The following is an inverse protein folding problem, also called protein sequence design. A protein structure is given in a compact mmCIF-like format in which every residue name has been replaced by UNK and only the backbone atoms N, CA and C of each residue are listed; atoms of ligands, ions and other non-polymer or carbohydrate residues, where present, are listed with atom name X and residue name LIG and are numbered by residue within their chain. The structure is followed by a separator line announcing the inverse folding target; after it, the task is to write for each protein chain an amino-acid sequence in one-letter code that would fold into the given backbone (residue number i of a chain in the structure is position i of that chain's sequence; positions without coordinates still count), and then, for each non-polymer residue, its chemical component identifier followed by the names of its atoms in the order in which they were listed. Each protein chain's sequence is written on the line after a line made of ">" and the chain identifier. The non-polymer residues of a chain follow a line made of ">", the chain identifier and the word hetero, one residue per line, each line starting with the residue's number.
data_IF_632512672660
#
_entry.id   IF_632512672660
#
_cell.length_a   1.000
_cell.length_b   1.000
_cell.length_c   1.000
_cell.angle_alpha   90.00
_cell.angle_beta   90.00
_cell.angle_gamma   90.00
#
_symmetry.space_group_name_H-M   'P 1'
#
loop_
_entity.id
_entity.type
_entity.pdbx_description
1 polymer ?
#
# COMPACT_ATOMS: atom_id res chain seq x y z
N UNK A 1 6.43 1.32 10.23
CA UNK A 1 5.63 2.99 9.94
C UNK A 1 7.17 3.82 9.02
N UNK A 2 6.84 3.70 7.58
CA UNK A 2 7.73 4.42 6.60
C UNK A 2 7.14 5.73 6.84
N UNK A 3 7.04 6.43 7.12
CA UNK A 3 6.31 7.76 7.13
C UNK A 3 7.21 8.44 7.56
N UNK A 4 7.70 8.52 9.09
CA UNK A 4 9.05 9.13 8.88
C UNK A 4 9.95 9.31 8.02
N UNK A 5 10.45 7.93 7.45
CA UNK A 5 11.52 8.40 6.15
C UNK A 5 10.92 9.39 5.16
N UNK A 6 9.50 9.15 5.11
CA UNK A 6 8.89 10.11 3.85
C UNK A 6 9.32 11.42 3.90
N UNK A 7 8.91 11.79 5.35
CA UNK A 7 8.99 13.16 6.10
C UNK A 7 10.70 13.67 5.85
N UNK A 8 11.38 12.65 6.16
CA UNK A 8 12.65 13.05 5.80
C UNK A 8 13.26 13.29 4.84
N UNK A 9 13.03 12.64 3.58
CA UNK A 9 12.86 12.66 2.50
C UNK A 9 12.47 14.05 1.96
N UNK A 10 10.77 14.25 2.43
CA UNK A 10 10.11 15.51 1.36
C UNK A 10 11.21 16.90 2.06
N UNK A 11 11.58 16.42 3.42
CA UNK A 11 11.98 18.11 4.07
C UNK A 11 13.15 17.95 3.43
N UNK A 12 14.22 17.03 3.23
CA UNK A 12 15.16 17.24 2.43
C UNK A 12 14.92 18.08 1.00
N UNK A 13 14.10 17.21 -0.14
CA UNK A 13 13.79 17.88 -1.39
C UNK A 13 13.41 19.15 -1.19
N UNK A 14 12.43 19.50 -0.53
CA UNK A 14 12.03 21.11 -0.26
C UNK A 14 13.10 22.10 0.18
N UNK A 15 14.18 21.74 1.15
CA UNK A 15 15.45 22.63 1.27
C UNK A 15 16.22 22.42 0.05
N UNK A 16 16.40 21.26 -0.68
CA UNK A 16 17.72 21.25 -1.55
C UNK A 16 17.40 21.60 -3.00
N UNK A 17 15.75 22.00 -2.92
CA UNK A 17 14.82 22.36 -4.48
C UNK A 17 15.16 20.82 -5.70
N UNK A 18 15.79 20.00 -4.90
CA UNK A 18 16.21 18.80 -5.92
C UNK A 18 15.68 17.14 -5.31
N UNK A 19 15.52 16.17 -6.34
CA UNK A 19 15.24 14.78 -5.60
C UNK A 19 16.68 14.39 -5.63
N UNK A 20 16.89 13.38 -4.53
CA UNK A 20 18.10 13.25 -4.40
C UNK A 20 18.66 11.70 -4.75
N UNK A 21 19.73 11.54 -5.29
CA UNK A 21 19.79 10.54 -6.39
C UNK A 21 20.77 9.58 -5.53
N UNK A 22 21.60 10.14 -4.71
CA UNK A 22 22.60 9.76 -3.49
C UNK A 22 21.59 9.64 -2.57
N UNK A 23 22.57 8.79 -1.72
CA UNK A 23 21.82 8.64 0.31
C UNK A 23 22.51 9.52 0.83
N UNK A 24 21.88 10.78 1.08
CA UNK A 24 22.28 11.93 2.15
C UNK A 24 21.97 11.22 3.37
N UNK A 25 21.07 10.42 3.79
CA UNK A 25 20.70 10.46 5.75
C UNK A 25 21.39 9.66 5.91
N UNK A 26 22.08 8.26 5.59
CA UNK A 26 22.22 6.75 6.36
C UNK A 26 23.56 7.34 6.45
N UNK A 27 24.69 6.52 7.79
CA UNK A 27 25.66 6.48 8.33
C UNK A 27 26.45 5.20 7.02
N UNK A 28 25.75 4.40 6.75
CA UNK A 28 26.72 3.33 5.65
C UNK A 28 26.20 2.96 4.01
N UNK A 29 25.03 3.69 4.25
CA UNK A 29 25.23 4.13 2.50
C UNK A 29 24.84 5.30 2.01
N UNK A 30 25.97 6.34 3.18
CA UNK A 30 26.09 7.58 2.81
C UNK A 30 26.81 7.92 0.86
N UNK A 31 26.19 8.98 0.85
CA UNK A 31 26.80 8.78 -1.06
C UNK A 31 26.70 7.81 -2.00
N UNK A 32 26.15 7.15 -1.14
CA UNK A 32 25.20 5.95 -2.38
C UNK A 32 24.29 5.91 -3.32
N UNK A 33 24.28 4.97 -4.55
CA UNK A 33 23.09 5.54 -5.38
C UNK A 33 22.05 5.24 -5.13
N UNK A 34 20.95 6.01 -5.28
CA UNK A 34 19.50 5.72 -4.64
C UNK A 34 18.30 5.99 -5.68
N UNK A 35 17.60 5.51 -5.83
CA UNK A 35 16.07 5.56 -6.59
C UNK A 35 14.91 6.41 -5.98
N UNK A 36 14.89 7.59 -5.30
CA UNK A 36 14.02 8.13 -4.60
C UNK A 36 12.70 7.73 -5.64
N UNK A 37 12.16 6.94 -5.59
CA UNK A 37 10.71 6.22 -6.37
C UNK A 37 9.61 6.98 -6.03
N UNK A 38 9.61 7.27 -4.73
CA UNK A 38 7.99 8.32 -3.74
C UNK A 38 8.30 9.22 -3.80
N UNK A 39 9.35 9.84 -4.04
CA UNK A 39 9.46 11.02 -3.90
C UNK A 39 8.60 12.27 -4.09
N UNK A 40 8.11 12.40 -4.95
CA UNK A 40 6.49 13.18 -4.70
C UNK A 40 5.51 13.03 -3.65
N UNK A 41 5.20 11.65 -3.22
CA UNK A 41 4.59 11.33 -2.05
C UNK A 41 5.07 11.70 -1.29
N UNK A 42 6.84 11.92 -0.83
CA UNK A 42 7.53 12.19 0.31
C UNK A 42 7.21 13.52 0.62
N UNK A 43 7.40 14.59 -0.96
CA UNK A 43 6.97 16.26 -0.31
C UNK A 43 5.83 16.52 -0.35
N UNK A 44 4.32 15.54 -0.88
CA UNK A 44 3.55 16.14 -0.66
C UNK A 44 3.23 16.00 0.82
N UNK A 45 3.55 14.72 1.57
CA UNK A 45 3.29 14.06 2.80
C UNK A 45 4.11 15.51 3.91
N UNK A 46 5.33 15.65 3.87
CA UNK A 46 6.18 17.16 4.12
C UNK A 46 5.34 18.13 4.31
N UNK A 47 4.97 18.69 2.77
CA UNK A 47 3.91 20.36 2.69
C UNK A 47 2.73 19.76 3.98
N UNK A 48 2.14 18.92 3.27
CA UNK A 48 0.83 18.94 4.24
C UNK A 48 1.22 18.36 5.66
N UNK A 49 2.37 18.30 6.13
CA UNK A 49 3.09 18.45 7.87
C UNK A 49 3.13 19.60 8.06
N UNK A 50 3.79 20.40 7.04
CA UNK A 50 4.52 21.44 6.87
C UNK A 50 3.28 22.97 7.79
N UNK A 51 2.29 22.63 7.34
CA UNK A 51 0.64 23.32 8.33
C UNK A 51 0.37 23.51 8.97
N UNK A 52 1.13 23.10 10.03
CA UNK A 52 1.82 23.29 11.25
C UNK A 52 1.48 22.46 12.30
N UNK A 53 0.11 21.56 11.96
CA UNK A 53 -0.43 20.41 13.19
C UNK A 53 0.11 19.08 12.63
N UNK A 54 0.12 18.36 13.32
CA UNK A 54 0.21 16.83 13.11
C UNK A 54 -1.16 15.90 12.17
N UNK A 55 -2.28 16.31 12.96
CA UNK A 55 -3.57 15.89 12.90
C UNK A 55 -3.68 16.18 11.03
N UNK A 56 -2.98 17.05 10.59
CA UNK A 56 -3.11 17.48 9.07
C UNK A 56 -2.70 16.58 7.99
N UNK A 57 -1.78 15.68 8.52
CA UNK A 57 -1.37 14.25 8.03
C UNK A 57 -2.36 13.11 8.20
N UNK A 58 -3.11 13.12 9.64
CA UNK A 58 -4.69 12.57 9.48
C UNK A 58 -5.89 12.80 8.60
N UNK A 59 -5.88 13.68 8.72
CA UNK A 59 -7.04 14.11 7.69
C UNK A 59 -6.51 13.62 6.35
N UNK A 60 -5.44 14.13 6.00
CA UNK A 60 -5.08 13.33 4.68
C UNK A 60 -5.39 11.61 4.12
N UNK A 61 -4.64 11.14 5.43
CA UNK A 61 -5.36 9.83 5.50
C UNK A 61 -6.46 8.97 5.79
N UNK A 62 -7.23 9.86 5.69
CA UNK A 62 -8.82 10.08 6.34
C UNK A 62 -8.93 10.49 4.50
N UNK A 63 -9.23 11.46 4.49
CA UNK A 63 -9.56 11.86 2.76
C UNK A 63 -9.26 10.82 1.71
N UNK A 64 -7.90 10.55 1.84
CA UNK A 64 -7.34 9.25 1.11
C UNK A 64 -8.11 8.22 1.13
N UNK A 65 -8.50 7.43 2.19
CA UNK A 65 -9.54 6.42 2.44
C UNK A 65 -10.58 6.59 1.83
N UNK A 66 -11.16 7.70 2.35
CA UNK A 66 -12.74 8.29 2.20
C UNK A 66 -12.81 8.27 0.23
N UNK A 67 -11.95 8.88 -0.61
CA UNK A 67 -11.75 8.62 -1.65
C UNK A 67 -11.94 6.73 -2.39
N UNK A 68 -10.74 6.16 -1.44
CA UNK A 68 -11.00 4.94 -1.85
C UNK A 68 -11.90 4.50 -2.22
N UNK A 69 -12.87 4.38 -1.12
CA UNK A 69 -14.20 4.36 -0.65
C UNK A 69 -15.22 4.66 -1.75
N UNK A 70 -15.06 6.13 -2.28
CA UNK A 70 -15.97 7.26 -3.23
C UNK A 70 -15.68 6.00 -4.31
N UNK A 71 -14.43 6.07 -4.78
CA UNK A 71 -13.96 5.25 -6.30
C UNK A 71 -14.44 3.92 -5.97
N UNK A 72 -14.27 3.07 -4.92
CA UNK A 72 -15.19 1.89 -5.17
C UNK A 72 -16.49 1.73 -5.41
N UNK A 73 -17.29 2.71 -4.80
CA UNK A 73 -18.61 2.77 -5.01
C UNK A 73 -18.97 3.14 -6.43
N UNK A 74 -18.24 4.07 -6.89
CA UNK A 74 -18.38 4.37 -8.35
C UNK A 74 -18.21 3.37 -9.41
N UNK A 75 -17.26 2.13 -9.22
CA UNK A 75 -16.88 1.35 -9.90
C UNK A 75 -17.98 0.50 -9.54
N UNK A 76 -18.34 0.36 -8.24
CA UNK A 76 -19.89 -0.93 -8.18
C UNK A 76 -20.69 -0.72 -8.98
N UNK A 77 -21.17 0.52 -8.90
CA UNK A 77 -22.43 1.39 -9.88
C UNK A 77 -22.31 1.38 -11.40
N UNK A 78 -21.04 1.25 -11.72
CA UNK A 78 -20.37 1.36 -13.37
C UNK A 78 -20.98 -0.29 -14.07
N UNK A 79 -20.88 -1.48 -12.67
CA UNK A 79 -21.17 -2.55 -13.22
C UNK A 79 -22.48 -2.95 -12.78
N UNK A 80 -23.09 -1.84 -12.15
CA UNK A 80 -24.94 -2.58 -11.93
C UNK A 80 -24.82 -3.33 -10.42
N UNK A 81 -24.35 -3.11 -9.78
CA UNK A 81 -24.22 -4.08 -7.98
C UNK A 81 -25.05 -3.47 -7.60
N UNK A 82 -26.13 -4.53 -7.28
CA UNK A 82 -27.48 -3.49 -6.34
C UNK A 82 -26.91 -3.19 -5.09
N UNK A 83 -27.63 -2.17 -4.53
CA UNK A 83 -26.84 -1.71 -3.26
C UNK A 83 -26.31 -2.36 -2.02
N UNK A 84 -27.73 -3.22 -1.78
CA UNK A 84 -27.61 -4.51 -0.80
C UNK A 84 -25.74 -4.68 -1.10
N UNK A 85 -25.74 -5.21 -2.15
CA UNK A 85 -24.33 -6.03 -2.35
C UNK A 85 -23.25 -5.30 -1.98
N UNK A 86 -22.98 -3.81 -2.60
CA UNK A 86 -22.39 -2.75 -2.42
C UNK A 86 -21.63 -2.33 -0.62
N UNK A 87 -23.07 -2.38 -0.03
CA UNK A 87 -23.11 -1.82 1.35
C UNK A 87 -22.42 -3.18 2.32
N UNK A 88 -22.91 -4.80 1.92
CA UNK A 88 -22.64 -5.96 2.63
C UNK A 88 -21.05 -6.05 2.30
N UNK A 89 -20.77 -5.86 1.23
CA UNK A 89 -19.19 -6.20 1.00
C UNK A 89 -18.26 -4.89 1.44
N UNK A 90 -19.02 -3.59 1.95
CA UNK A 90 -18.23 -2.76 2.51
C UNK A 90 -17.17 -3.13 3.90
N UNK A 91 -17.54 -3.90 4.68
CA UNK A 91 -16.90 -4.28 5.84
C UNK A 91 -16.11 -5.27 5.60
N UNK A 92 -16.21 -6.39 5.06
CA UNK A 92 -14.67 -6.95 4.86
C UNK A 92 -13.61 -6.67 3.76
N UNK A 93 -14.09 -5.85 3.15
CA UNK A 93 -13.27 -5.02 2.09
C UNK A 93 -13.00 -4.25 2.84
N UNK A 94 -12.95 -3.20 3.91
CA UNK A 94 -12.18 -2.39 4.73
C UNK A 94 -11.52 -3.14 6.07
N UNK A 95 -11.80 -4.07 6.48
CA UNK A 95 -11.18 -4.90 7.37
C UNK A 95 -10.05 -5.81 6.97
N UNK A 96 -10.26 -6.09 5.45
CA UNK A 96 -8.71 -6.63 4.17
C UNK A 96 -7.82 -5.81 4.12
N UNK A 97 -8.27 -4.02 3.96
CA UNK A 97 -7.18 -3.05 3.26
C UNK A 97 -7.18 -2.61 4.82
N UNK A 98 -7.63 -2.94 5.97
CA UNK A 98 -7.45 -1.84 6.86
C UNK A 98 -5.79 -1.07 7.75
N UNK A 99 -4.75 -2.65 7.65
CA UNK A 99 -3.76 -2.26 7.53
C UNK A 99 -3.06 -1.32 6.53
N UNK A 100 -3.61 -1.01 5.34
CA UNK A 100 -3.08 -0.34 4.09
C UNK A 100 -3.82 0.91 4.27
N UNK A 101 -4.31 1.53 5.13
CA UNK A 101 -5.08 2.69 5.56
C UNK A 101 -4.14 3.83 5.80
N UNK A 102 -3.21 3.37 6.37
CA UNK A 102 -2.04 3.86 6.98
C UNK A 102 -1.77 5.34 5.91
N UNK A 103 -1.12 6.33 6.60
CA UNK A 103 -0.39 7.29 5.62
C UNK A 103 1.27 6.59 4.99
N UNK A 104 0.73 6.35 3.89
CA UNK A 104 1.98 5.80 2.94
C UNK A 104 2.31 5.79 1.74
N UNK A 105 2.95 6.04 0.66
CA UNK A 105 2.88 6.00 -1.06
C UNK A 105 1.85 5.03 -1.33
N UNK A 106 1.85 3.53 -0.61
CA UNK A 106 1.18 2.85 -1.42
C UNK A 106 -0.77 2.80 -1.06
N UNK A 107 -1.26 3.87 -0.23
CA UNK A 107 -2.44 4.86 -0.32
C UNK A 107 -3.05 5.60 -1.28
N UNK A 108 -2.15 6.61 -1.56
CA UNK A 108 -2.14 7.14 -3.33
C UNK A 108 -2.12 6.61 -3.99
N UNK A 109 -1.25 4.86 -4.12
CA UNK A 109 -1.36 4.22 -5.14
C UNK A 109 -2.89 3.17 -5.46
N UNK A 110 -2.73 2.88 -3.97
CA UNK A 110 -4.56 2.44 -4.15
C UNK A 110 -5.67 2.82 -5.17
N UNK A 111 -5.67 3.97 -4.65
CA UNK A 111 -6.40 5.28 -5.23
C UNK A 111 -6.16 5.51 -6.67
N UNK A 112 -5.07 5.10 -6.85
CA UNK A 112 -4.60 5.14 -8.22
C UNK A 112 -4.82 4.29 -9.24
N UNK A 113 -5.41 3.23 -8.39
CA UNK A 113 -5.31 1.80 -9.08
C UNK A 113 -7.26 1.65 -9.56
N UNK A 114 -7.98 2.29 -8.50
CA UNK A 114 -9.01 2.67 -9.04
C UNK A 114 -9.96 3.77 -9.35
N UNK A 115 -8.90 4.86 -9.59
CA UNK A 115 -9.18 5.96 -9.99
C UNK A 115 -8.84 5.69 -11.82
N UNK A 116 -7.89 4.50 -12.31
CA UNK A 116 -7.51 4.25 -13.60
C UNK A 116 -8.57 3.00 -13.90
N UNK A 117 -9.25 2.51 -13.06
CA UNK A 117 -10.30 1.72 -13.34
C UNK A 117 -11.44 2.23 -13.62
N UNK A 118 -12.00 3.05 -12.72
CA UNK A 118 -13.18 3.95 -13.19
C UNK A 118 -13.18 5.32 -14.35
N UNK A 119 -11.75 5.91 -14.64
CA UNK A 119 -11.56 6.20 -15.71
C UNK A 119 -12.18 5.27 -17.22
N UNK A 120 -11.09 4.58 -17.20
CA UNK A 120 -11.42 3.23 -18.21
C UNK A 120 -12.85 2.65 -18.25
N UNK A 121 -13.87 2.19 -16.91
CA UNK A 121 -15.07 2.15 -17.24
C UNK A 121 -15.78 3.05 -17.92
N UNK A 122 -15.93 4.31 -17.24
CA UNK A 122 -16.77 5.94 -17.73
C UNK A 122 -16.34 6.07 -18.91
N UNK A 123 -15.11 5.92 -19.32
CA UNK A 123 -14.49 6.38 -20.50
C UNK A 123 -14.81 5.60 -21.86
N UNK A 124 -15.49 3.96 -21.31
CA UNK A 124 -16.00 3.18 -22.48
C UNK A 124 -17.56 4.48 -23.49
N UNK A 125 -18.47 4.71 -22.92
CA UNK A 125 -19.32 5.72 -23.45
C UNK A 125 -18.95 6.86 -23.62
N UNK A 126 -17.90 7.64 -22.75
CA UNK A 126 -17.40 9.18 -22.95
C UNK A 126 -15.84 9.57 -23.30
N UNK A 127 -15.71 9.15 -24.27
CA UNK A 127 -14.35 9.20 -24.45
C UNK A 127 -13.45 9.83 -24.25
N UNK A 128 -13.61 11.29 -24.35
CA UNK A 128 -12.71 12.22 -23.79
C UNK A 128 -12.06 11.91 -22.34
N UNK A 129 -12.30 10.65 -21.42
CA UNK A 129 -12.14 11.12 -19.93
C UNK A 129 -10.73 10.30 -20.01
N UNK A 130 -10.80 9.30 -21.14
CA UNK A 130 -9.67 8.45 -21.66
C UNK A 130 -8.38 9.47 -21.68
N UNK A 131 -8.25 10.04 -22.29
CA UNK A 131 -7.09 11.10 -22.43
C UNK A 131 -6.35 11.26 -20.86
N UNK A 132 -7.48 11.87 -19.82
CA UNK A 132 -6.81 11.82 -18.83
C UNK A 132 -5.80 10.66 -17.94
N UNK A 133 -5.85 9.97 -18.31
CA UNK A 133 -5.08 8.36 -18.25
C UNK A 133 -3.59 8.86 -18.01
N UNK A 134 -3.17 10.13 -18.88
CA UNK A 134 -1.78 10.38 -19.20
C UNK A 134 -1.39 11.30 -18.16
N UNK A 135 -2.22 12.28 -17.67
CA UNK A 135 -1.38 12.85 -16.73
C UNK A 135 -1.63 11.98 -15.41
N UNK A 136 -2.82 11.31 -15.40
CA UNK A 136 -2.50 10.19 -14.41
C UNK A 136 -1.33 10.01 -14.16
N UNK A 137 -1.38 9.10 -15.43
CA UNK A 137 -0.03 7.94 -15.12
C UNK A 137 1.23 8.80 -15.01
N UNK A 138 1.66 9.87 -15.42
CA UNK A 138 2.80 11.05 -15.14
C UNK A 138 2.93 10.83 -13.40
N UNK A 139 1.74 11.10 -12.62
CA UNK A 139 1.48 11.29 -11.13
C UNK A 139 1.55 10.01 -10.53
N UNK A 140 0.66 8.84 -10.99
CA UNK A 140 1.57 7.36 -10.41
C UNK A 140 2.61 7.16 -10.57
N UNK A 141 3.41 7.66 -12.09
CA UNK A 141 4.75 6.93 -11.84
C UNK A 141 6.01 7.97 -10.84
N UNK A 142 5.24 9.28 -10.40
CA UNK A 142 6.06 10.23 -9.73
C UNK A 142 5.85 9.73 -8.13
N UNK A 143 4.46 9.10 -7.71
CA UNK A 143 4.04 8.63 -6.85
C UNK A 143 4.58 7.62 -5.90
N UNK A 144 4.41 6.37 -6.92
CA UNK A 144 4.47 4.85 -6.12
C UNK A 144 5.14 4.34 -7.25
N UNK A 145 6.14 3.16 -7.43
CA UNK A 145 6.44 2.13 -8.27
C UNK A 145 5.56 0.71 -8.84
N UNK A 146 4.42 1.11 -7.89
CA UNK A 146 3.16 -0.18 -8.79
C UNK A 146 2.56 0.54 -9.90
N UNK A 147 2.81 2.12 -10.65
CA UNK A 147 2.36 2.18 -11.75
C UNK A 147 2.46 1.66 -12.98
N UNK A 148 3.44 0.56 -12.98
CA UNK A 148 3.52 -0.75 -14.01
C UNK A 148 2.34 -1.34 -13.86
N UNK A 149 1.47 -1.74 -13.06
CA UNK A 149 0.17 -1.54 -12.93
C UNK A 149 -1.55 -1.55 -13.86
N UNK A 150 -0.43 0.11 -13.44
CA UNK A 150 -2.01 1.05 -14.13
C UNK A 150 -1.35 0.84 -15.68
N UNK A 151 0.08 0.93 -16.25
CA UNK A 151 0.82 0.42 -17.78
C UNK A 151 -0.93 -0.27 -17.97
N UNK A 152 0.19 -1.61 -17.59
CA UNK A 152 -0.47 -3.56 -17.79
C UNK A 152 -2.13 -3.32 -18.05
N UNK A 153 -2.76 -2.64 -16.55
CA UNK A 153 -4.06 -2.37 -17.13
C UNK A 153 -4.86 -1.25 -18.11
N UNK A 154 -4.08 -0.28 -18.56
CA UNK A 154 -4.91 0.94 -19.69
C UNK A 154 -4.61 -0.49 -20.98
N UNK A 155 -3.52 -0.70 -21.30
CA UNK A 155 -2.90 -1.82 -22.65
C UNK A 155 -3.90 -2.57 -22.36
N UNK A 156 -4.06 -3.23 -21.77
CA UNK A 156 -5.24 -4.51 -21.30
C UNK A 156 -6.79 -3.85 -21.82
N UNK A 157 -6.62 -3.04 -21.14
CA UNK A 157 -8.37 -2.18 -21.58
C UNK A 157 -8.73 -2.20 -22.82
N UNK A 158 -7.49 -0.73 -23.38
CA UNK A 158 -7.61 -0.19 -24.51
C UNK A 158 -7.21 -0.96 -25.58
N UNK A 159 -6.26 -1.92 -25.72
CA UNK A 159 -5.71 -2.85 -26.93
C UNK A 159 -6.38 -3.94 -27.08
N UNK A 160 -6.39 -4.37 -25.61
CA UNK A 160 -6.80 -6.15 -25.92
C UNK A 160 -7.90 -6.21 -25.57
N UNK A 161 -8.79 -6.23 -24.67
CA UNK A 161 -10.14 -6.25 -24.18
C UNK A 161 -11.20 -5.03 -24.29
N UNK A 162 -10.73 -4.12 -25.49
CA UNK A 162 -11.15 -3.26 -26.49
C UNK A 162 -12.68 -3.13 -26.68
N UNK A 163 -13.68 -4.16 -25.69
CA UNK A 163 -15.40 -4.23 -25.93
C UNK A 163 -15.86 -3.11 -25.57
N UNK A 164 -16.74 -2.76 -26.08
CA UNK A 164 -17.82 -1.27 -25.49
C UNK A 164 -16.54 0.49 -25.48
N UNK A 165 -15.80 0.33 -26.58
CA UNK A 165 -14.98 1.46 -26.38
C UNK A 165 -15.57 2.22 -27.59
N UNK A 166 -16.30 3.21 -28.03
CA UNK A 166 -16.64 4.15 -28.78
C UNK A 166 -15.70 4.68 -29.68
N UNK A 167 -14.23 4.93 -28.73
CA UNK A 167 -12.46 5.22 -29.49
C UNK A 167 -12.64 4.67 -30.81
N UNK A 168 -11.77 5.60 -32.16
CA UNK A 168 -11.35 4.23 -33.01
C UNK A 168 -9.74 3.78 -32.24
N UNK A 169 -9.47 2.64 -32.86
CA UNK A 169 -8.32 1.90 -32.47
C UNK A 169 -7.30 2.71 -32.42
N UNK A 170 -6.92 3.73 -33.30
CA UNK A 170 -6.00 4.48 -33.53
C UNK A 170 -5.80 5.28 -32.15
N UNK A 171 -7.14 6.08 -31.70
CA UNK A 171 -6.75 6.81 -30.68
C UNK A 171 -6.79 6.15 -29.08
N UNK A 172 -7.17 4.90 -29.48
CA UNK A 172 -6.90 4.12 -27.96
C UNK A 172 -5.62 3.56 -28.18
N UNK A 173 -4.84 3.63 -29.28
CA UNK A 173 -3.20 3.10 -29.11
C UNK A 173 -2.76 4.53 -28.96
N UNK A 174 -2.92 5.35 -29.28
CA UNK A 174 -2.45 7.04 -28.83
C UNK A 174 -2.21 6.89 -27.71
N UNK A 175 -3.52 6.78 -26.86
CA UNK A 175 -3.66 6.92 -25.61
C UNK A 175 -2.50 5.88 -24.68
N UNK A 176 -3.08 4.67 -24.83
CA UNK A 176 -2.00 4.03 -24.60
C UNK A 176 -0.32 4.02 -24.00
N UNK A 177 -0.58 4.58 -25.43
CA UNK A 177 1.40 4.74 -25.77
C UNK A 177 1.36 5.92 -25.07
N UNK A 178 0.83 6.90 -24.97
CA UNK A 178 0.94 8.21 -24.68
C UNK A 178 0.69 7.72 -22.88
N UNK A 179 0.38 7.48 -22.24
CA UNK A 179 0.00 6.84 -20.75
C UNK A 179 1.51 6.29 -20.52
N UNK A 180 2.27 5.05 -21.39
CA UNK A 180 3.35 4.66 -21.10
C UNK A 180 4.49 5.72 -21.17
N UNK A 181 4.35 6.74 -22.16
CA UNK A 181 5.31 7.27 -22.19
C UNK A 181 5.42 8.35 -21.28
N UNK A 182 4.25 8.79 -20.91
CA UNK A 182 3.82 9.80 -19.67
C UNK A 182 4.85 9.36 -18.23
N UNK A 183 4.63 8.17 -18.66
CA UNK A 183 5.69 7.76 -17.34
C UNK A 183 6.92 7.96 -16.73
N UNK A 184 7.31 8.01 -18.08
CA UNK A 184 9.05 8.51 -18.16
C UNK A 184 9.40 10.38 -18.06
N UNK A 185 8.19 10.62 -17.94
CA UNK A 185 7.90 12.23 -16.86
C UNK A 185 8.81 11.99 -15.32
N UNK A 186 9.87 11.68 -15.24
CA UNK A 186 10.12 11.52 -13.81
C UNK A 186 11.73 11.92 -13.54
N UNK A 187 12.11 12.15 -12.47
CA UNK A 187 13.75 12.34 -12.13
C UNK A 187 14.56 10.92 -12.44
N UNK A 188 13.73 10.09 -12.56
CA UNK A 188 15.26 8.70 -12.84
C UNK A 188 15.11 8.23 -14.17
N UNK A 189 13.56 8.22 -15.00
CA UNK A 189 14.00 8.18 -16.14
C UNK A 189 13.42 6.56 -16.05
N UNK A 190 13.88 5.90 -17.23
CA UNK A 190 14.34 4.30 -17.23
C UNK A 190 14.38 3.35 -16.20
N UNK A 191 15.08 4.19 -15.20
CA UNK A 191 15.46 3.26 -14.42
C UNK A 191 14.69 3.09 -13.34
N UNK A 192 13.65 4.23 -13.20
CA UNK A 192 12.45 3.77 -12.08
C UNK A 192 11.60 2.25 -12.74
N UNK A 193 11.68 2.15 -13.84
CA UNK A 193 11.34 0.69 -14.50
C UNK A 193 11.73 -0.51 -13.97
N UNK A 194 12.95 -0.36 -13.81
CA UNK A 194 13.74 -1.79 -13.54
C UNK A 194 13.85 -1.95 -11.73
N UNK A 195 13.57 -0.61 -11.20
CA UNK A 195 13.35 -0.39 -9.84
C UNK A 195 12.66 -1.34 -8.99
N UNK A 196 11.25 -1.87 -9.09
CA UNK A 196 10.31 -2.48 -8.41
C UNK A 196 10.51 -3.81 -8.53
N UNK A 197 10.86 -4.65 -10.00
CA UNK A 197 11.84 -5.88 -10.34
C UNK A 197 12.89 -6.18 -9.15
N UNK A 198 14.27 -5.22 -9.29
CA UNK A 198 15.51 -5.88 -8.67
C UNK A 198 14.99 -5.70 -7.10
N UNK A 199 13.81 -4.99 -6.64
CA UNK A 199 13.00 -5.30 -5.03
C UNK A 199 12.68 -6.07 -4.70
N UNK A 200 11.56 -7.09 -5.89
CA UNK A 200 11.08 -7.77 -5.79
C UNK A 200 10.79 -9.28 -5.40
N UNK A 201 12.72 -9.41 -6.74
CA UNK A 201 13.01 -10.45 -6.93
C UNK A 201 13.85 -11.05 -5.72
N UNK A 202 14.51 -9.92 -5.32
CA UNK A 202 15.57 -10.42 -4.26
C UNK A 202 15.32 -11.49 -3.15
N UNK A 203 15.45 -11.92 -2.86
CA UNK A 203 14.96 -13.31 -1.58
C UNK A 203 15.13 -12.72 -0.28
N UNK A 204 16.58 -11.96 0.02
CA UNK A 204 17.03 -11.41 1.61
C UNK A 204 15.63 -10.40 1.96
N UNK A 205 15.08 -9.92 0.89
CA UNK A 205 13.79 -8.53 1.49
C UNK A 205 13.27 -9.52 1.73
N UNK A 206 12.63 -10.27 0.45
CA UNK A 206 11.30 -10.56 0.84
C UNK A 206 11.20 -11.88 1.58
N UNK A 207 11.93 -12.40 2.04
CA UNK A 207 12.33 -13.01 3.41
C UNK A 207 12.28 -12.72 4.82
N UNK A 208 13.13 -11.46 4.55
CA UNK A 208 13.10 -10.61 5.98
C UNK A 208 12.06 -9.66 6.56
N UNK A 209 11.43 -9.17 5.21
CA UNK A 209 10.30 -8.03 5.71
C UNK A 209 8.89 -8.87 6.14
N UNK A 210 8.44 -8.67 7.13
CA UNK A 210 7.21 -9.79 7.34
C UNK A 210 5.63 -9.15 6.14
N UNK A 211 5.57 -7.84 5.55
CA UNK A 211 4.71 -7.44 4.76
C UNK A 211 4.93 -8.18 3.97
N UNK A 212 6.46 -8.77 3.28
CA UNK A 212 6.39 -9.65 2.00
C UNK A 212 6.45 -10.65 2.14
N UNK A 213 5.95 -11.62 3.32
CA UNK A 213 5.88 -12.78 3.76
C UNK A 213 4.69 -13.33 2.76
N UNK A 214 4.70 -14.45 2.36
CA UNK A 214 3.39 -14.96 2.30
C UNK A 214 2.40 -15.30 2.96
N UNK A 215 0.94 -15.10 3.51
CA UNK A 215 0.35 -15.37 4.48
C UNK A 215 0.32 -16.23 4.89
N UNK A 216 0.34 -17.41 4.86
CA UNK A 216 0.57 -18.66 5.77
C UNK A 216 1.80 -19.06 5.99
N UNK A 217 2.85 -17.95 5.88
CA UNK A 217 4.18 -18.24 7.00
C UNK A 217 4.27 -16.89 7.92
N UNK A 218 3.35 -15.78 7.48
CA UNK A 218 3.71 -14.72 8.50
C UNK A 218 3.17 -15.01 9.52
N UNK A 219 3.96 -14.80 10.50
CA UNK A 219 3.02 -15.29 12.29
C UNK A 219 2.15 -14.93 12.43
N UNK A 220 1.67 -15.26 12.79
CA UNK A 220 0.09 -14.82 13.35
C UNK A 220 -0.50 -14.29 12.85
N UNK A 221 -0.15 -14.17 11.39
CA UNK A 221 -1.44 -13.22 9.95
C UNK A 221 -2.61 -14.04 10.02
N UNK A 222 -2.90 -15.34 9.65
CA UNK A 222 -4.03 -15.51 9.45
C UNK A 222 -5.15 -16.03 10.37
N UNK A 223 -4.82 -15.31 11.98
CA UNK A 223 -5.97 -15.23 12.32
C UNK A 223 -6.32 -13.63 13.04
N UNK A 224 -5.76 -12.61 11.74
CA UNK A 224 -6.13 -11.02 11.84
C UNK A 224 -7.36 -11.31 10.82
N UNK A 225 -8.12 -10.15 11.25
CA UNK A 225 -9.41 -9.29 10.28
C UNK A 225 -8.96 -9.85 9.27
N UNK A 226 -7.81 -8.91 8.94
CA UNK A 226 -7.62 -8.84 7.14
C UNK A 226 -7.60 -10.24 6.80
N UNK A 227 -6.99 -11.04 7.70
CA UNK A 227 -7.00 -12.49 6.52
C UNK A 227 -8.04 -12.84 6.48
N UNK A 228 -9.06 -12.83 7.40
CA UNK A 228 -10.02 -13.96 7.67
C UNK A 228 -11.17 -13.24 6.61
N UNK A 229 -11.08 -11.62 6.40
CA UNK A 229 -11.80 -10.91 5.21
C UNK A 229 -11.84 -11.17 4.07
N UNK A 230 -10.27 -11.48 3.84
CA UNK A 230 -9.58 -11.41 2.35
C UNK A 230 -10.13 -12.95 2.03
N UNK A 231 -10.11 -14.30 2.73
CA UNK A 231 -10.19 -15.15 2.72
C UNK A 231 -11.53 -15.74 2.69
N UNK A 232 -12.77 -14.85 3.34
CA UNK A 232 -13.93 -14.94 2.80
C UNK A 232 -14.37 -14.22 1.37
N UNK A 233 -13.62 -12.99 1.43
CA UNK A 233 -14.18 -12.56 -0.08
C UNK A 233 -14.05 -13.17 -1.50
N UNK A 234 -12.64 -14.16 -0.82
CA UNK A 234 -12.02 -14.84 -2.20
C UNK A 234 -13.06 -16.03 -1.97
N UNK A 235 -13.73 -16.66 -1.01
CA UNK A 235 -14.61 -17.79 -1.15
C UNK A 235 -16.12 -17.64 -1.33
N UNK A 236 -16.43 -15.78 -1.26
CA UNK A 236 -17.92 -15.70 -1.87
C UNK A 236 -17.35 -15.06 -3.25
N UNK A 237 -16.56 -15.12 -3.62
CA UNK A 237 -16.05 -14.87 -5.79
C UNK A 237 -16.29 -16.33 -5.96
N UNK A 238 -15.90 -17.26 -5.52
CA UNK A 238 -15.60 -18.51 -6.21
C UNK A 238 -16.98 -19.51 -6.17
N UNK A 239 -17.51 -19.36 -4.61
CA UNK A 239 -18.74 -19.73 -4.23
C UNK A 239 -20.29 -18.69 -5.37
N UNK A 240 -19.67 -17.89 -5.47
CA UNK A 240 -20.53 -16.88 -6.25
C UNK A 240 -20.52 -17.65 -8.11
N UNK A 241 -19.55 -17.83 -8.67
CA UNK A 241 -19.24 -18.18 -9.57
C UNK A 241 -19.37 -19.36 -10.23
N UNK A 242 -18.74 -20.31 -8.99
CA UNK A 242 -20.21 -22.09 -8.96
C UNK A 242 -21.46 -21.79 -9.30
N UNK A 243 -22.08 -21.05 -8.22
CA UNK A 243 -23.25 -20.49 -8.46
C UNK A 243 -24.22 -20.17 -9.81
N UNK A 244 -23.32 -19.24 -10.43
CA UNK A 244 -23.31 -19.01 -12.14
C UNK A 244 -23.48 -20.04 -12.98
N UNK A 245 -22.21 -20.84 -12.55
CA UNK A 245 -22.51 -21.83 -13.65
C UNK A 245 -21.71 -21.42 -14.97
N UNK A 246 -21.31 -22.46 -16.35
CA UNK A 246 -20.74 -21.61 -17.03
C UNK A 246 -21.84 -20.99 -18.37
N UNK A 247 -23.07 -21.57 -17.71
CA UNK A 247 -24.21 -20.98 -18.78
C UNK A 247 -24.17 -21.02 -20.30
N UNK A 248 -25.26 -20.12 -21.23
CA UNK A 248 -25.08 -19.87 -22.61
C UNK A 248 -23.67 -18.43 -22.63
N UNK A 249 -24.49 -18.27 -24.09
CA UNK A 249 -23.81 -17.22 -25.07
C UNK A 249 -23.94 -16.05 -23.56
N UNK A 250 -25.81 -15.96 -23.53
CA UNK A 250 -25.81 -14.59 -22.74
C UNK A 250 -26.64 -14.89 -21.47
N UNK A 251 -25.77 -15.81 -20.24
CA UNK A 251 -26.28 -16.60 -19.27
C UNK A 251 -24.83 -16.40 -18.63
N UNK A 252 -25.32 -16.72 -17.58
CA UNK A 252 -23.87 -17.35 -16.08
C UNK A 252 -22.46 -17.25 -16.88
N UNK A 253 -20.99 -17.45 -16.14
CA UNK A 253 -20.47 -16.88 -15.84
C UNK A 253 -19.92 -16.41 -17.57
N UNK A 254 -20.11 -17.36 -18.51
CA UNK A 254 -19.91 -16.73 -19.72
C UNK A 254 -20.30 -15.68 -20.47
N UNK A 255 -21.88 -15.19 -19.75
CA UNK A 255 -22.19 -14.09 -20.35
C UNK A 255 -21.85 -12.42 -19.75
N UNK A 256 -21.02 -13.37 -18.37
CA UNK A 256 -20.39 -12.06 -17.50
C UNK A 256 -19.02 -11.66 -18.22
N UNK A 257 -18.57 -12.99 -18.85
CA UNK A 257 -16.82 -12.68 -19.31
C UNK A 257 -17.57 -11.95 -20.84
N UNK A 258 -18.66 -11.43 -21.40
CA UNK A 258 -18.55 -10.59 -22.74
C UNK A 258 -18.96 -9.77 -22.28
N UNK A 259 -19.44 -9.07 -21.02
CA UNK A 259 -19.99 -7.93 -20.62
C UNK A 259 -18.26 -6.53 -20.41
N UNK A 260 -18.67 -5.61 -21.34
CA UNK A 260 -17.47 -4.88 -21.55
C UNK A 260 -16.53 -4.43 -19.92
N UNK A 261 -15.42 -4.89 -20.17
CA UNK A 261 -14.54 -4.95 -19.23
C UNK A 261 -14.49 -6.29 -17.98
N UNK A 262 -15.15 -6.41 -18.17
CA UNK A 262 -15.46 -7.46 -17.08
C UNK A 262 -14.51 -8.91 -16.94
N UNK A 263 -14.24 -9.34 -18.06
CA UNK A 263 -13.00 -10.29 -18.29
C UNK A 263 -11.83 -9.72 -17.79
N UNK A 264 -11.56 -8.16 -18.20
CA UNK A 264 -10.03 -7.98 -17.88
C UNK A 264 -10.01 -7.74 -16.00
N UNK A 265 -11.17 -7.22 -15.48
CA UNK A 265 -11.31 -7.06 -14.22
C UNK A 265 -11.42 -7.98 -13.39
N UNK A 266 -11.64 -9.41 -14.02
CA UNK A 266 -11.82 -11.00 -13.22
C UNK A 266 -9.77 -11.06 -13.27
N UNK A 267 -9.31 -10.96 -14.73
CA UNK A 267 -7.86 -10.99 -14.91
C UNK A 267 -6.91 -10.70 -13.80
N UNK A 268 -7.27 -8.93 -13.69
CA UNK A 268 -6.50 -8.31 -12.49
C UNK A 268 -6.91 -8.98 -11.39
N UNK A 269 -7.82 -8.76 -10.96
CA UNK A 269 -8.39 -9.72 -9.63
C UNK A 269 -7.55 -10.96 -9.59
N UNK A 270 -7.94 -11.87 -10.51
CA UNK A 270 -6.83 -13.15 -10.02
C UNK A 270 -5.35 -13.33 -10.23
N UNK A 271 -4.89 -11.64 -11.24
CA UNK A 271 -3.40 -11.74 -10.42
C UNK A 271 -3.13 -11.20 -9.73
N UNK A 272 -4.07 -10.15 -9.03
CA UNK A 272 -3.95 -9.64 -7.41
C UNK A 272 -4.13 -10.69 -6.39
N UNK A 273 -4.85 -11.80 -6.55
CA UNK A 273 -5.30 -12.80 -5.85
C UNK A 273 -3.94 -13.72 -5.60
N UNK A 274 -3.41 -14.10 -6.90
CA UNK A 274 -2.24 -14.32 -7.05
C UNK A 274 -0.52 -14.27 -6.13
N UNK A 275 -0.98 -12.05 -6.61
CA UNK A 275 0.14 -11.67 -6.06
C UNK A 275 0.05 -11.95 -4.12
N UNK A 276 -0.99 -11.81 -3.76
CA UNK A 276 -1.96 -11.67 -2.62
C UNK A 276 -1.01 -13.00 -1.91
N UNK A 277 -1.00 -14.28 -2.60
CA UNK A 277 -0.59 -15.65 -2.13
C UNK A 277 0.93 -15.48 -2.00
N UNK A 278 1.39 -14.96 -2.44
CA UNK A 278 2.76 -14.37 -2.40
C UNK A 278 3.60 -13.65 -1.71
N UNK A 279 2.44 -12.59 -1.41
CA UNK A 279 2.91 -11.73 -0.48
C UNK A 279 1.94 -10.45 0.16
N UNK A 280 1.88 -10.37 1.44
CA UNK A 280 0.83 -10.00 2.54
C UNK A 280 0.12 -8.71 1.75
N UNK A 281 1.24 -7.90 1.46
CA UNK A 281 1.41 -6.20 0.75
C UNK A 281 0.28 -6.37 -0.26
N UNK A 282 -0.30 -7.47 -0.76
CA UNK A 282 -1.21 -7.21 -2.25
C UNK A 282 -2.66 -7.67 -1.84
N UNK A 283 -3.12 -7.95 -0.48
CA UNK A 283 -4.46 -8.43 -0.06
C UNK A 283 -5.11 -7.04 -0.27
N UNK A 284 -4.87 -5.99 -0.01
CA UNK A 284 -5.52 -5.01 0.23
C UNK A 284 -6.11 -4.85 -0.94
N UNK A 285 -5.02 -4.53 -2.63
CA UNK A 285 -5.14 -4.52 -3.60
C UNK A 285 -6.60 -6.06 -4.24
N UNK A 286 -6.22 -7.27 -3.76
CA UNK A 286 -6.87 -8.34 -4.48
C UNK A 286 -8.15 -7.87 -4.11
N UNK A 287 -8.28 -7.03 -2.49
CA UNK A 287 -10.01 -7.02 -2.11
C UNK A 287 -10.63 -6.53 -2.97
N UNK A 288 -9.93 -4.95 -2.89
CA UNK A 288 -10.37 -3.93 -3.77
C UNK A 288 -11.10 -4.34 -5.14
N UNK A 289 -10.50 -4.85 -5.47
CA UNK A 289 -10.59 -5.63 -7.08
C UNK A 289 -11.28 -6.32 -7.11
N UNK A 290 -11.71 -7.53 -6.09
CA UNK A 290 -13.29 -8.59 -5.68
C UNK A 290 -14.22 -8.21 -5.47
N UNK A 291 -14.99 -6.86 -4.79
CA UNK A 291 -15.40 -6.70 -4.31
C UNK A 291 -16.72 -6.35 -5.20
N UNK A 292 -16.31 -5.10 -6.42
CA UNK A 292 -17.06 -4.91 -7.69
C UNK A 292 -17.74 -6.31 -8.67
N UNK A 293 -16.73 -7.39 -8.68
CA UNK A 293 -17.05 -8.23 -9.54
C UNK A 293 -17.73 -9.80 -8.42
N UNK A 294 -18.01 -9.64 -6.91
CA UNK A 294 -18.54 -10.45 -6.49
C UNK A 294 -19.67 -9.61 -5.90
N UNK A 295 -20.32 -8.79 -5.85
CA UNK A 295 -21.21 -7.87 -6.13
C UNK A 295 -22.13 -7.87 -7.74
N UNK A 296 -21.52 -8.26 -8.38
CA UNK A 296 -21.81 -8.61 -9.68
C UNK A 296 -22.45 -10.03 -9.95
N UNK A 297 -21.34 -11.04 -9.44
CA UNK A 297 -21.66 -12.50 -9.92
C UNK A 297 -22.98 -13.01 -8.40
N UNK A 298 -23.30 -11.70 -7.46
CA UNK A 298 -24.07 -12.36 -6.25
C UNK A 298 -25.36 -11.73 -6.93
N UNK A 299 -25.02 -10.20 -7.55
CA UNK A 299 -26.26 -9.02 -7.64
C UNK A 299 -26.98 -9.58 -8.65
N UNK A 300 -26.69 -10.52 -10.04
CA UNK A 300 -27.35 -11.35 -11.26
C UNK A 300 -28.11 -12.60 -10.42
N UNK A 301 -28.02 -13.18 -9.09
CA UNK A 301 -28.09 -14.60 -8.60
C UNK A 301 -29.66 -13.83 -8.29
N UNK A 302 -31.07 -13.34 -8.99
CA UNK A 302 -32.35 -12.91 -8.21
C UNK A 302 -32.52 -13.15 -6.69
N UNK A 303 -31.98 -12.81 -5.94
CA UNK A 303 -32.16 -12.83 -4.80
C UNK A 303 -33.18 -12.21 -3.65
N UNK A 304 -34.77 -12.63 -3.50
CA UNK A 304 -35.76 -11.81 -2.84
C UNK A 304 -34.88 -11.60 -1.19
N UNK A 305 -34.11 -10.50 -1.47
CA UNK A 305 -34.11 -9.57 -0.21
C UNK A 305 -34.86 -9.06 0.92
N UNK A 306 -35.21 -9.23 2.27
CA UNK A 306 -36.49 -8.79 2.43
C UNK A 306 -35.90 -7.24 2.92
N UNK A 307 -36.68 -5.98 2.76
CA UNK A 307 -36.59 -4.79 3.22
C UNK A 307 -35.85 -4.76 4.37
N UNK A 308 -36.22 -6.05 5.60
CA UNK A 308 -35.00 -5.88 6.67
C UNK A 308 -34.14 -6.21 6.65
N UNK A 309 -33.77 -7.34 5.59
CA UNK A 309 -32.24 -7.21 5.68
C UNK A 309 -31.73 -6.35 4.82
N UNK A 310 -32.27 -5.62 4.17
CA UNK A 310 -31.85 -4.50 3.41
C UNK A 310 -31.32 -3.45 4.59
N UNK A 311 -32.39 -3.01 5.37
CA UNK A 311 -32.42 -2.25 6.13
C UNK A 311 -31.13 -2.68 7.18
N UNK A 312 -30.79 -3.87 7.71
CA UNK A 312 -29.50 -3.94 8.49
C UNK A 312 -28.71 -3.93 7.68
N UNK A 313 -28.15 -4.66 6.41
CA UNK A 313 -26.87 -4.17 5.65
C UNK A 313 -27.00 -2.63 5.45
N UNK A 314 -27.48 -1.46 5.57
CA UNK A 314 -27.46 -0.23 5.78
C UNK A 314 -26.86 0.43 7.42
N UNK A 315 -27.61 -0.09 8.30
CA UNK A 315 -27.35 0.20 9.27
C UNK A 315 -25.79 -0.44 9.95
N UNK A 316 -25.79 -1.72 9.68
CA UNK A 316 -24.37 -2.61 10.15
C UNK A 316 -23.04 -1.83 9.67
N UNK A 317 -22.41 -1.15 8.44
CA UNK A 317 -21.53 -0.33 8.75
C UNK A 317 -21.56 0.93 9.46
N UNK A 318 -22.51 1.44 9.62
CA UNK A 318 -22.50 2.94 10.66
C UNK A 318 -22.19 2.29 11.83
N UNK A 319 -23.13 1.40 12.38
CA UNK A 319 -23.22 0.93 13.85
C UNK A 319 -21.34 0.05 14.53
N UNK A 320 -20.72 -0.41 13.29
CA UNK A 320 -19.22 -1.38 13.42
C UNK A 320 -18.70 0.06 13.05
N UNK A 321 -19.00 1.28 12.41
CA UNK A 321 -17.91 2.21 12.40
C UNK A 321 -17.74 2.64 13.77
N UNK A 322 -18.88 3.37 14.45
CA UNK A 322 -18.85 3.79 15.71
C UNK A 322 -19.12 3.19 17.15
N UNK A 323 -19.10 1.40 17.13
CA UNK A 323 -18.65 0.52 18.04
C UNK A 323 -16.79 0.73 17.46
N UNK A 324 -16.13 0.49 16.73
CA UNK A 324 -14.74 0.53 16.66
C UNK A 324 -14.13 1.85 16.74
N UNK A 325 -15.13 3.28 16.98
CA UNK A 325 -14.57 4.51 17.68
C UNK A 325 -14.34 4.80 19.07
N UNK A 326 -15.54 3.88 19.58
CA UNK A 326 -15.75 3.60 21.24
C UNK A 326 -14.79 2.86 21.76
N UNK A 327 -14.27 1.35 21.00
CA UNK A 327 -13.30 0.30 21.46
C UNK A 327 -12.13 0.26 20.84
N UNK A 328 -11.79 0.64 19.70
CA UNK A 328 -10.48 0.72 18.58
C UNK A 328 -10.91 -0.51 18.27
N UNK A 329 -9.75 -0.83 17.43
CA UNK A 329 -10.20 -1.84 16.80
C UNK A 329 -9.80 -2.98 16.63
N UNK A 330 -9.38 -4.29 16.49
CA UNK A 330 -9.14 -5.50 16.79
C UNK A 330 -7.96 -5.55 15.73
N UNK A 331 -6.69 -6.03 16.12
CA UNK A 331 -5.37 -5.94 15.41
C UNK A 331 -4.61 -7.27 15.92
N UNK A 332 -5.48 -8.86 15.94
CA UNK A 332 -4.93 -10.05 15.65
C UNK A 332 -5.66 -10.39 17.21
N UNK A 333 -5.13 -11.56 17.15
CA UNK A 333 -5.04 -12.68 18.80
C UNK A 333 -3.57 -12.72 18.72
N UNK A 334 -3.15 -12.87 20.26
CA UNK A 334 -2.09 -13.09 20.84
C UNK A 334 -1.69 -14.15 21.10
N UNK A 335 -0.67 -14.43 21.62
CA UNK A 335 -0.08 -16.27 21.96
C UNK A 335 -1.05 -16.72 23.34
N UNK A 336 -1.70 -15.49 24.25
CA UNK A 336 -2.41 -16.49 24.78
C UNK A 336 -4.04 -16.70 24.56
N UNK A 337 -4.98 -16.39 23.23
CA UNK A 337 -5.55 -16.55 22.71
C UNK A 337 -6.81 -15.46 22.45
N UNK A 338 -6.23 -14.44 23.18
CA UNK A 338 -6.98 -13.21 23.09
C UNK A 338 -6.71 -12.12 22.37
N UNK A 339 -7.69 -11.28 21.70
CA UNK A 339 -8.12 -10.38 20.89
C UNK A 339 -7.08 -9.23 21.91
N UNK A 340 -6.38 -8.43 20.26
CA UNK A 340 -5.61 -7.62 21.06
C UNK A 340 -6.75 -6.14 20.47
N UNK A 341 -6.67 -5.37 21.21
CA UNK A 341 -7.07 -4.33 20.71
C UNK A 341 -6.56 -2.84 20.84
N UNK A 342 -6.29 -2.00 19.94
CA UNK A 342 -5.55 -1.06 19.59
C UNK A 342 -6.63 0.40 19.68
N UNK A 343 -6.60 1.36 20.26
CA UNK A 343 -6.99 2.52 20.55
C UNK A 343 -6.86 3.23 18.75
N UNK A 344 -8.13 4.42 18.94
CA UNK A 344 -7.85 5.52 17.84
C UNK A 344 -7.24 6.48 18.98
N UNK A 345 -6.23 7.29 18.58
CA UNK A 345 -5.29 8.58 18.93
C UNK A 345 -4.89 9.40 17.74
N UNK A 346 -4.70 10.74 17.97
CA UNK A 346 -3.86 11.44 17.50
C UNK A 346 -2.26 11.68 17.97
N UNK A 347 -0.95 11.77 16.74
CA UNK A 347 -0.19 11.78 17.05
C UNK A 347 0.65 10.74 16.82
N UNK A 348 1.87 10.24 17.41
CA UNK A 348 2.93 9.25 17.38
C UNK A 348 2.26 8.22 18.33
N UNK A 349 2.48 6.81 18.20
CA UNK A 349 2.28 6.04 18.92
C UNK A 349 3.45 5.42 19.75
N UNK A 350 3.30 5.59 21.21
CA UNK A 350 3.89 5.69 22.76
C UNK A 350 4.92 4.86 22.71
N UNK A 351 4.75 3.36 21.30
CA UNK A 351 5.82 2.26 21.15
C UNK A 351 6.63 2.65 19.79
N UNK A 352 6.70 3.86 19.35
CA UNK A 352 8.05 4.42 18.73
C UNK A 352 9.02 5.39 19.26
N UNK A 353 10.15 5.43 18.60
CA UNK A 353 11.18 6.02 19.55
C UNK A 353 11.31 7.42 19.41
N UNK A 354 10.08 8.15 19.54
CA UNK A 354 10.13 9.79 19.32
C UNK A 354 10.67 10.14 20.50
N UNK A 355 10.65 9.88 21.55
CA UNK A 355 10.63 10.61 22.50
C UNK A 355 12.80 10.16 23.09
N UNK A 356 12.64 8.98 22.98
CA UNK A 356 14.66 9.05 23.24
C UNK A 356 14.84 9.27 22.06
N UNK A 357 14.62 9.48 20.96
CA UNK A 357 15.58 10.54 19.62
C UNK A 357 15.53 11.76 20.07
N UNK A 358 14.26 12.18 20.13
CA UNK A 358 14.62 13.83 20.71
C UNK A 358 15.12 13.97 22.13
N UNK A 359 15.24 13.33 22.95
CA UNK A 359 15.86 13.13 24.08
C UNK A 359 17.66 13.36 23.89
N UNK A 360 18.03 12.49 23.08
CA UNK A 360 19.33 12.20 22.72
C UNK A 360 19.87 13.50 21.64
N UNK A 361 18.71 14.12 20.94
CA UNK A 361 19.11 15.25 20.22
C UNK A 361 19.26 16.58 20.78
N UNK A 362 17.97 16.53 21.60
CA UNK A 362 17.66 18.11 21.72
C UNK A 362 18.29 18.24 23.34
N UNK A 363 18.07 17.06 24.44
CA UNK A 363 18.38 17.07 25.64
C UNK A 363 19.84 16.66 25.96
N UNK A 364 20.71 15.97 25.29
CA UNK A 364 21.88 15.19 25.54
C UNK A 364 22.92 16.10 24.22
N UNK A 365 22.41 16.36 23.68
CA UNK A 365 22.97 17.17 22.42
C UNK A 365 24.04 16.26 21.48
N UNK A 366 23.33 14.80 21.21
CA UNK A 366 24.20 13.61 20.99
C UNK A 366 24.21 13.76 19.17
N UNK A 367 25.35 13.64 18.61
CA UNK A 367 25.59 14.12 17.14
C UNK A 367 26.14 12.86 16.68
N UNK A 368 25.98 12.57 14.86
CA UNK A 368 27.13 11.38 14.55
C UNK A 368 26.13 10.36 14.21
N UNK A 369 26.98 9.50 14.42
CA UNK A 369 26.35 7.81 14.31
C UNK A 369 25.59 7.39 15.06
N UNK A 370 24.26 6.76 14.85
CA UNK A 370 22.89 6.57 15.44
C UNK A 370 23.11 4.85 15.25
N UNK A 371 23.34 3.80 16.08
CA UNK A 371 23.38 2.39 15.58
C UNK A 371 21.64 1.87 16.86
N UNK A 372 21.23 1.69 15.51
CA UNK A 372 19.57 1.27 15.58
C UNK A 372 18.97 -0.09 14.65
N UNK A 373 17.88 0.02 14.85
CA UNK A 373 17.11 -1.25 14.21
C UNK A 373 16.58 -0.38 12.76
N UNK A 374 16.20 -1.25 11.82
CA UNK A 374 16.04 -1.21 10.79
C UNK A 374 14.68 -0.10 11.32
N UNK A 375 13.73 -0.16 11.89
CA UNK A 375 12.45 0.05 11.91
C UNK A 375 12.26 2.04 12.59
N UNK A 376 13.57 2.43 13.31
CA UNK A 376 14.29 3.21 13.82
C UNK A 376 14.87 4.24 12.97
N UNK A 377 15.18 3.80 11.86
CA UNK A 377 15.90 4.58 11.24
C UNK A 377 15.29 5.92 10.34
N UNK A 378 14.11 5.62 10.05
CA UNK A 378 13.31 6.26 9.13
C UNK A 378 13.10 7.87 10.42
N UNK A 379 12.71 7.22 11.78
CA UNK A 379 12.66 8.27 12.89
C UNK A 379 13.58 8.85 13.22
N UNK A 380 14.95 8.38 13.23
CA UNK A 380 16.32 8.92 13.17
C UNK A 380 16.11 10.41 12.19
N UNK A 381 16.71 9.86 11.16
CA UNK A 381 16.53 10.98 9.49
C UNK A 381 15.87 11.73 9.99
N UNK A 382 14.24 11.76 10.64
CA UNK A 382 13.29 12.93 10.69
C UNK A 382 13.58 13.60 11.40
N UNK A 383 13.81 12.50 12.84
CA UNK A 383 13.51 13.64 14.15
C UNK A 383 14.81 14.22 14.81
N UNK A 384 15.61 14.00 13.89
CA UNK A 384 16.99 14.33 14.54
C UNK A 384 17.77 15.52 13.38
N UNK A 385 16.85 15.89 12.10
CA UNK A 385 17.10 16.78 11.26
C UNK A 385 18.65 16.93 10.48
N UNK A 386 18.64 15.47 10.61
CA UNK A 386 20.16 15.20 10.06
C UNK A 386 21.14 15.04 11.18
N UNK A 387 21.30 15.76 12.33
CA UNK A 387 22.18 15.30 13.56
C UNK A 387 22.42 13.87 13.90
N UNK A 388 21.71 13.24 13.51
CA UNK A 388 22.04 11.81 13.90
C UNK A 388 21.79 11.15 12.22
N UNK A 389 22.88 9.77 12.02
CA UNK A 389 23.05 9.45 10.98
C UNK A 389 22.40 7.60 11.05
N UNK A 390 21.43 7.18 11.29
CA UNK A 390 21.21 6.03 11.08
C UNK A 390 22.19 4.56 10.40
N UNK A 391 22.49 3.70 10.88
CA UNK A 391 23.49 2.70 10.75
C UNK A 391 22.34 1.89 9.70
N UNK A 392 21.13 2.16 9.76
CA UNK A 392 20.15 1.58 9.03
C UNK A 392 18.98 1.93 8.69
N UNK A 393 18.19 2.30 7.82
CA UNK A 393 16.92 2.67 7.17
C UNK A 393 15.51 1.86 6.84
N UNK A 394 14.46 1.93 6.70
CA UNK A 394 13.76 1.39 5.76
C UNK A 394 13.57 1.13 4.12
N UNK A 395 14.48 1.88 3.51
CA UNK A 395 14.83 2.12 2.38
C UNK A 395 15.84 1.41 1.56
N UNK A 396 15.47 -0.26 1.76
CA UNK A 396 16.15 -1.44 1.07
C UNK A 396 17.12 -1.15 0.57
N UNK A 397 16.87 -0.20 -1.33
CA UNK A 397 17.65 -0.32 -1.95
C UNK A 397 19.05 0.50 -1.78
N UNK A 398 19.22 1.56 -0.50
CA UNK A 398 20.00 1.83 -0.42
C UNK A 398 21.68 1.30 0.82
N UNK A 399 20.70 -0.26 0.94
CA UNK A 399 21.97 -1.66 1.22
C UNK A 399 21.55 -2.59 0.40
N UNK A 400 22.98 -3.50 0.49
CA UNK A 400 23.17 -4.61 -0.36
C UNK A 400 22.04 -5.62 1.00
N UNK A 401 21.90 -6.56 0.36
CA UNK A 401 21.14 -7.71 0.67
C UNK A 401 21.77 -8.19 1.82
N UNK A 402 23.33 -8.00 1.40
CA UNK A 402 24.22 -9.06 2.84
C UNK A 402 24.51 -8.31 3.83
N UNK A 403 24.54 -6.73 3.87
CA UNK A 403 24.58 -5.59 4.39
C UNK A 403 23.38 -5.99 5.34
N UNK A 404 22.27 -5.73 4.71
CA UNK A 404 20.96 -5.89 5.61
C UNK A 404 21.31 -7.37 6.71
N UNK A 405 21.50 -8.53 6.05
CA UNK A 405 21.53 -9.66 6.94
C UNK A 405 22.54 -9.61 8.14
N UNK A 406 24.06 -9.08 7.97
CA UNK A 406 24.88 -9.15 8.48
C UNK A 406 24.72 -7.72 9.65
N UNK A 407 23.60 -6.85 9.40
CA UNK A 407 23.56 -5.63 10.28
C UNK A 407 22.22 -6.17 11.57
N UNK A 408 21.24 -7.38 11.37
CA UNK A 408 20.62 -7.57 11.92
C UNK A 408 21.59 -8.94 12.84
N UNK A 409 22.30 -9.56 12.16
CA UNK A 409 23.30 -10.75 12.67
C UNK A 409 24.48 -9.76 13.65
N UNK A 410 24.44 -8.86 13.59
CA UNK A 410 25.25 -7.97 14.47
C UNK A 410 24.23 -7.77 15.59
N UNK A 411 23.08 -6.98 15.58
CA UNK A 411 22.76 -6.53 16.54
C UNK A 411 21.74 -7.64 17.59
N UNK A 412 21.61 -9.11 16.58
CA UNK A 412 21.28 -10.52 17.51
C UNK A 412 22.54 -10.86 18.23
N UNK A 413 23.73 -10.27 18.12
CA UNK A 413 25.41 -10.89 18.43
C UNK A 413 25.72 -12.02 17.74
N UNK A 414 25.46 -12.31 17.01
CA UNK A 414 25.54 -13.21 15.93
C UNK A 414 26.87 -13.18 14.83
N UNK A 415 27.17 -11.97 14.87
CA UNK A 415 27.97 -11.16 14.30
C UNK A 415 28.84 -10.18 14.63
N UNK A 416 29.65 -10.66 15.85
CA UNK A 416 30.75 -9.98 16.96
C UNK A 416 31.50 -9.11 15.86
N UNK A 417 32.07 -8.92 14.70
CA UNK A 417 33.31 -8.09 14.17
C UNK A 417 32.84 -6.78 13.72
N UNK A 418 30.89 -7.19 13.27
CA UNK A 418 30.32 -6.09 12.39
C UNK A 418 29.87 -5.41 13.65
N UNK A 419 29.44 -6.03 14.79
CA UNK A 419 28.65 -5.56 15.82
C UNK A 419 29.62 -4.76 16.75
N UNK A 420 31.07 -4.86 17.04
CA UNK A 420 32.09 -3.88 17.16
C UNK A 420 32.45 -2.98 16.59
N UNK A 421 32.36 -3.16 14.95
CA UNK A 421 32.61 -1.86 14.61
C UNK A 421 31.65 -0.95 14.06
N UNK A 422 30.44 -1.35 14.47
CA UNK A 422 29.04 -0.60 14.39
C UNK A 422 29.01 0.34 15.49
N UNK A 423 29.97 -0.47 16.98
CA UNK A 423 29.35 0.04 18.32
C UNK A 423 30.37 1.02 18.51
N UNK A 424 31.98 1.06 17.71
CA UNK A 424 32.88 1.97 17.86
C UNK A 424 32.61 2.94 17.40
N UNK A 425 32.11 3.23 16.30
CA UNK A 425 31.98 4.44 15.67
C UNK A 425 30.27 5.19 15.72
N UNK A 426 29.27 5.11 16.62
CA UNK A 426 28.09 5.18 17.37
C UNK A 426 28.09 5.95 18.21
N UNK A 427 28.00 6.98 18.25
CA UNK A 427 27.19 8.29 19.15
C UNK A 427 26.84 7.80 20.01
N UNK A 428 25.81 7.23 20.07
CA UNK A 428 24.68 6.33 20.87
C UNK A 428 23.68 5.23 20.01
N UNK A 429 23.41 4.49 20.82
CA UNK A 429 22.59 2.91 20.47
C UNK A 429 21.30 2.97 21.07
N UNK A 430 20.16 2.55 20.02
CA UNK A 430 19.26 2.76 20.00
C UNK A 430 18.50 1.63 19.44
N UNK A 431 18.27 0.47 20.51
CA UNK A 431 17.31 -0.52 20.45
C UNK A 431 16.24 -0.90 21.18
N UNK A 432 15.33 -2.07 20.65
CA UNK A 432 14.21 -2.28 21.26
C UNK A 432 14.53 -3.44 22.11
N UNK A 433 14.45 -3.66 23.78
CA UNK A 433 15.17 -4.25 24.94
C UNK A 433 14.59 -5.11 24.75
N UNK A 434 13.48 -5.65 24.14
CA UNK A 434 12.81 -7.00 24.33
C UNK A 434 13.10 -8.06 23.37
N UNK A 435 14.05 -7.61 22.06
CA UNK A 435 14.48 -8.26 21.44
C UNK A 435 15.79 -9.24 21.48
N UNK A 436 15.92 -10.68 21.04
CA UNK A 436 16.78 -10.96 21.12
C UNK A 436 17.88 -10.35 21.26
N UNK A 437 19.19 -10.70 21.97
CA UNK A 437 20.72 -10.11 21.80
C UNK A 437 21.07 -8.87 22.04
N UNK A 438 19.92 -7.57 22.18
CA UNK A 438 19.67 -6.43 22.24
C UNK A 438 19.83 -5.79 23.78
N UNK A 439 20.04 -6.65 24.85
CA UNK A 439 19.98 -5.96 25.95
C UNK A 439 22.05 -5.91 26.55
N UNK A 440 22.84 -6.95 25.27
CA UNK A 440 24.31 -6.98 25.59
C UNK A 440 24.62 -5.51 24.93
N UNK A 441 24.23 -5.11 24.33
CA UNK A 441 24.74 -3.82 23.46
C UNK A 441 24.81 -2.40 24.38
#
# INVERSE_FOLDING_TARGET
>A
NDLPMHLAVGHWILENGQVPNVDPFSATGHGGPWVAHEWLAATLFKSVESLGHPNFLIALAVLLSASLGGLLELIQRSFGVPAFWRLLLLVPVWLAVGRRLMLRPHLLALNLVLLVWWITRHGRPSPRWLWVLIPVMTLWANLHGSFLLGIAYIIGDLCIFSQGHTLPRKQRFMIAGGSVLATLVNPHGVALYLFPFQLALDPVFTAGVFEWLPPWTAPGFMTTPAAISGIGLFSLALLGSALQGWGSENSGLRGLLKRPGFALSLLAAVTATFLASRQLRHLALASLLWAPLIGVLWGTLNWRISPSLQKAALAFPVALVLLLGFQGYPAGIDAQGQWRWRSIGSGWSPQTPVIPIDTLVNQWEVSGVLLCEYEFGGFTSYISGGKLRPTMDSRNTVYTPEFFLAHEAALRGENEELRKTLTEKASAILVHPGKPGRRSL
#
